data_IF_865170060698
#
_entry.id   IF_865170060698
#
_cell.length_a   1.000
_cell.length_b   1.000
_cell.length_c   1.000
_cell.angle_alpha   90.00
_cell.angle_beta   90.00
_cell.angle_gamma   90.00
#
_symmetry.space_group_name_H-M   'P 1'
#
loop_
_entity.id
_entity.type
_entity.pdbx_description
1 polymer ?
#
# COMPACT_ATOMS: atom_id res chain seq x y z
N UNK A 1 -7.41 24.10 -4.38
CA UNK A 1 -5.99 23.38 -3.62
C UNK A 1 -6.50 22.76 -3.17
N UNK A 2 -5.45 21.47 -3.56
CA UNK A 2 -5.90 20.25 -2.27
C UNK A 2 -5.83 20.33 -0.82
N UNK A 3 -7.01 19.75 0.01
CA UNK A 3 -6.21 20.19 0.79
C UNK A 3 -5.83 19.35 1.98
N UNK A 4 -4.31 19.74 1.86
CA UNK A 4 -3.29 19.14 2.35
C UNK A 4 -3.24 18.72 4.67
N UNK A 5 -4.39 19.26 4.90
CA UNK A 5 -4.46 19.06 6.25
C UNK A 5 -4.78 17.59 6.75
N UNK A 6 -5.69 17.06 5.35
CA UNK A 6 -5.63 15.27 5.67
C UNK A 6 -4.18 14.88 6.11
N UNK A 7 -3.06 14.68 4.98
CA UNK A 7 -1.66 14.20 5.10
C UNK A 7 -1.15 14.52 6.42
N UNK A 8 -1.16 15.55 7.06
CA UNK A 8 0.02 15.58 8.40
C UNK A 8 -0.50 14.85 9.72
N UNK A 9 -2.38 15.31 9.33
CA UNK A 9 -3.14 13.75 10.87
C UNK A 9 -3.09 12.72 10.63
N UNK A 10 -2.62 11.80 9.28
CA UNK A 10 -2.40 10.55 8.35
C UNK A 10 -0.94 10.35 8.90
N UNK A 11 -0.11 11.18 8.59
CA UNK A 11 0.95 10.78 8.84
C UNK A 11 1.61 11.19 10.97
N UNK A 12 0.53 11.93 11.36
CA UNK A 12 1.01 12.22 12.87
C UNK A 12 0.28 10.89 13.42
N UNK A 13 -0.72 10.22 12.90
CA UNK A 13 -1.12 8.99 13.26
C UNK A 13 -0.64 7.52 13.14
N UNK A 14 0.79 7.34 12.83
CA UNK A 14 1.33 5.95 12.13
C UNK A 14 2.69 6.29 12.72
N UNK A 15 3.14 5.36 13.30
CA UNK A 15 4.62 5.15 13.92
C UNK A 15 5.65 4.94 12.51
N UNK A 16 6.80 5.53 11.66
CA UNK A 16 7.54 5.21 11.10
C UNK A 16 8.73 5.97 10.68
N UNK A 17 9.99 6.00 10.63
CA UNK A 17 10.72 6.17 9.91
C UNK A 17 10.51 7.69 9.23
N UNK A 18 11.71 8.43 9.68
CA UNK A 18 11.15 9.90 9.07
C UNK A 18 11.45 10.32 7.77
N UNK A 19 12.46 8.98 6.77
CA UNK A 19 12.61 8.94 5.53
C UNK A 19 10.96 8.37 5.25
N UNK A 20 10.54 6.76 5.72
CA UNK A 20 9.40 7.11 5.32
C UNK A 20 8.17 7.85 5.34
N UNK A 21 7.60 8.72 6.25
CA UNK A 21 7.13 9.77 6.73
C UNK A 21 7.05 10.78 5.59
N UNK A 22 8.44 11.07 5.44
CA UNK A 22 9.03 12.45 4.28
C UNK A 22 8.19 11.56 2.59
N UNK A 23 8.67 10.36 2.61
CA UNK A 23 8.24 9.73 0.92
C UNK A 23 6.46 9.56 0.87
N UNK A 24 6.02 9.41 2.47
CA UNK A 24 4.35 9.00 2.26
C UNK A 24 3.95 10.68 1.98
N UNK A 25 4.56 11.86 2.29
CA UNK A 25 4.10 13.15 2.69
C UNK A 25 4.18 13.33 0.93
N UNK A 26 4.88 12.77 0.11
CA UNK A 26 5.23 13.48 -1.02
C UNK A 26 4.71 12.45 -1.97
N UNK A 27 4.22 11.28 -1.96
CA UNK A 27 3.89 10.39 -2.59
C UNK A 27 1.99 10.35 -2.16
N UNK A 28 1.82 11.12 -1.34
CA UNK A 28 -0.02 11.72 -1.05
C UNK A 28 -0.34 12.98 -1.65
N UNK A 29 0.63 13.94 -1.39
CA UNK A 29 0.43 15.07 -2.42
C UNK A 29 0.42 14.79 -3.92
N UNK A 30 1.37 14.09 -4.63
CA UNK A 30 1.29 13.46 -5.77
C UNK A 30 -0.03 13.05 -6.15
N UNK A 31 -0.85 12.28 -5.42
CA UNK A 31 -1.83 11.62 -5.27
C UNK A 31 -3.31 12.45 -5.23
N UNK A 32 -3.05 13.42 -4.74
CA UNK A 32 -4.29 14.56 -4.39
C UNK A 32 -4.10 15.82 -5.47
N UNK A 33 -2.97 15.96 -6.20
CA UNK A 33 -2.73 16.66 -7.64
C UNK A 33 -3.24 16.24 -8.95
N UNK A 34 -3.60 14.71 -8.71
CA UNK A 34 -3.83 14.04 -9.83
C UNK A 34 -5.31 14.31 -10.17
N UNK A 35 -5.94 14.61 -11.23
CA UNK A 35 -7.47 14.34 -11.12
C UNK A 35 -8.16 13.54 -10.94
N UNK A 36 -8.94 13.42 -10.08
CA UNK A 36 -9.61 12.14 -9.17
C UNK A 36 -9.95 10.98 -10.95
N UNK A 37 -9.97 9.75 -10.45
CA UNK A 37 -10.20 9.05 -10.98
C UNK A 37 -11.86 8.54 -11.31
N UNK A 38 -12.54 9.08 -11.81
CA UNK A 38 -13.87 8.56 -11.56
C UNK A 38 -14.05 7.51 -12.52
N UNK A 39 -14.54 6.36 -12.19
CA UNK A 39 -14.43 4.79 -12.97
C UNK A 39 -16.28 5.43 -13.23
N UNK A 40 -15.95 5.52 -14.66
CA UNK A 40 -17.08 5.61 -16.37
C UNK A 40 -17.29 4.32 -16.78
N UNK A 41 -18.21 3.97 -17.49
CA UNK A 41 -18.45 2.47 -18.26
C UNK A 41 -17.18 2.66 -19.78
N UNK A 42 -15.85 3.91 -19.10
CA UNK A 42 -15.22 3.33 -19.92
C UNK A 42 -14.38 2.47 -20.53
N UNK A 43 -13.05 2.51 -21.28
CA UNK A 43 -12.10 1.82 -21.41
C UNK A 43 -11.28 1.33 -20.13
N UNK A 44 -11.45 0.75 -19.84
CA UNK A 44 -10.29 0.16 -18.53
C UNK A 44 -8.81 0.83 -18.90
N UNK A 45 -8.61 1.58 -19.73
CA UNK A 45 -7.45 2.29 -20.76
C UNK A 45 -7.22 3.28 -19.97
N UNK A 46 -8.14 4.35 -19.59
CA UNK A 46 -8.32 5.56 -19.14
C UNK A 46 -8.01 5.79 -17.21
N UNK A 47 -7.64 4.86 -16.94
CA UNK A 47 -7.58 4.32 -15.10
C UNK A 47 -6.13 3.89 -15.35
N UNK A 48 -5.03 3.47 -16.44
CA UNK A 48 -3.59 3.01 -16.27
C UNK A 48 -2.99 3.85 -16.06
N UNK A 49 -2.65 4.88 -16.35
CA UNK A 49 -1.93 5.79 -16.00
C UNK A 49 -1.96 6.67 -15.25
N UNK A 50 -3.10 6.96 -14.00
CA UNK A 50 -3.16 8.05 -13.22
C UNK A 50 -2.91 6.90 -11.77
N UNK A 51 -2.19 7.73 -10.89
CA UNK A 51 -1.56 7.51 -9.39
C UNK A 51 -2.59 7.79 -8.72
N UNK A 52 -3.85 6.67 -8.94
CA UNK A 52 -5.52 6.59 -8.06
C UNK A 52 -4.34 5.81 -6.56
N UNK A 53 -4.56 6.34 -5.71
CA UNK A 53 -3.89 6.01 -4.12
C UNK A 53 -5.19 6.02 -3.02
N UNK A 54 -5.70 4.92 -2.41
CA UNK A 54 -5.72 5.29 -0.92
C UNK A 54 -5.94 6.59 -0.74
N UNK A 55 -6.66 7.02 -0.08
CA UNK A 55 -6.62 8.20 0.63
C UNK A 55 -5.71 8.75 2.07
N UNK A 56 -5.50 9.22 1.93
CA UNK A 56 -4.35 9.33 3.47
C UNK A 56 -5.10 8.82 4.46
N UNK A 57 -6.26 9.26 5.07
CA UNK A 57 -7.01 9.14 6.16
C UNK A 57 -7.53 7.53 6.19
N UNK A 58 -8.05 7.00 5.28
CA UNK A 58 -8.23 5.32 4.76
C UNK A 58 -6.87 4.67 5.42
N UNK A 59 -5.57 5.24 4.74
CA UNK A 59 -4.41 4.62 4.82
C UNK A 59 -3.49 4.17 6.26
N UNK A 60 -4.70 6.00 6.86
CA UNK A 60 -4.22 5.63 8.54
C UNK A 60 -4.99 4.81 8.68
N UNK A 61 -6.43 4.44 8.61
CA UNK A 61 -7.17 3.98 9.36
C UNK A 61 -6.83 2.04 9.00
N UNK A 62 -6.47 1.81 7.78
CA UNK A 62 -5.99 0.53 7.96
C UNK A 62 -4.78 0.13 8.49
N UNK A 63 -4.01 0.92 8.29
CA UNK A 63 -2.48 0.61 9.81
C UNK A 63 -3.10 0.77 10.59
N UNK A 64 -4.05 1.25 11.74
CA UNK A 64 -4.37 1.57 13.02
C UNK A 64 -4.99 -0.01 12.78
N UNK A 65 -6.12 -0.25 12.44
CA UNK A 65 -6.97 -1.48 11.90
C UNK A 65 -6.11 -2.90 12.65
N UNK A 66 -4.94 -2.74 11.69
CA UNK A 66 -3.94 -4.11 11.46
C UNK A 66 -3.14 -4.10 12.51
N UNK A 67 -2.64 -2.49 13.44
CA UNK A 67 -2.01 -3.00 14.21
C UNK A 67 -2.84 -3.37 15.89
N UNK A 68 -4.36 -2.70 15.54
CA UNK A 68 -5.15 -3.46 16.59
C UNK A 68 -5.86 -4.84 16.87
N UNK A 69 -5.44 -5.86 15.36
CA UNK A 69 -5.33 -6.76 15.26
C UNK A 69 -4.59 -7.73 15.48
N UNK A 70 -3.39 -6.84 15.43
CA UNK A 70 -2.09 -7.31 15.60
C UNK A 70 -1.44 -8.65 14.15
N UNK A 71 -1.81 -8.39 13.38
CA UNK A 71 -1.93 -8.56 11.95
C UNK A 71 -0.88 -8.77 11.65
N UNK A 72 0.00 -10.00 11.30
CA UNK A 72 1.36 -10.27 10.68
C UNK A 72 1.23 -11.05 9.16
N UNK A 73 0.29 -11.82 8.57
CA UNK A 73 0.11 -11.87 7.37
C UNK A 73 -1.22 -11.16 6.71
N UNK A 74 -0.72 -10.51 5.74
CA UNK A 74 -1.79 -9.34 4.96
C UNK A 74 -1.64 -9.86 3.71
N UNK A 75 -2.94 -10.10 2.58
CA UNK A 75 -2.69 -9.54 1.22
C UNK A 75 -3.74 -8.42 0.68
N UNK A 76 -2.70 -7.82 -0.15
CA UNK A 76 -3.49 -6.60 -1.10
C UNK A 76 -3.70 -6.75 -2.50
N UNK A 77 -4.84 -6.64 -2.70
CA UNK A 77 -5.30 -7.14 -4.05
C UNK A 77 -5.39 -6.02 -5.01
N UNK A 78 -4.54 -5.49 -5.65
CA UNK A 78 -4.50 -4.45 -6.36
C UNK A 78 -3.88 -3.41 -5.73
N UNK A 79 -2.37 -3.57 -5.70
CA UNK A 79 -1.69 -2.44 -5.31
C UNK A 79 -0.74 -1.23 -5.73
N UNK A 80 -1.60 -1.29 -7.02
CA UNK A 80 -1.19 0.05 -8.23
C UNK A 80 0.46 1.08 -7.92
N UNK A 81 0.54 1.78 -7.24
CA UNK A 81 1.76 2.64 -7.36
C UNK A 81 2.33 2.13 -5.95
N UNK A 82 1.68 1.36 -4.73
CA UNK A 82 2.41 0.92 -3.87
C UNK A 82 2.19 2.07 -2.54
N UNK A 83 1.52 2.60 -2.23
CA UNK A 83 0.85 3.72 -1.36
C UNK A 83 0.66 2.99 0.31
N UNK A 84 -0.62 2.35 -0.41
CA UNK A 84 -1.22 1.84 0.71
C UNK A 84 -0.18 0.60 1.44
N UNK A 85 0.20 -0.24 0.35
CA UNK A 85 1.17 -0.74 0.90
C UNK A 85 2.29 -0.81 1.90
N UNK A 86 3.03 0.35 1.61
CA UNK A 86 3.37 0.89 2.98
C UNK A 86 2.90 0.61 3.83
N UNK A 87 1.78 1.31 4.46
CA UNK A 87 1.07 1.08 5.60
C UNK A 87 0.60 -0.29 5.98
N UNK A 88 0.45 -0.91 4.90
CA UNK A 88 0.16 -2.47 5.41
C UNK A 88 1.47 -3.21 6.31
N UNK A 89 2.63 -2.93 5.27
CA UNK A 89 4.08 -3.11 5.63
C UNK A 89 4.59 -3.02 7.24
N UNK A 90 4.60 -1.19 7.18
CA UNK A 90 4.38 -0.35 8.59
C UNK A 90 3.70 -1.53 9.46
N UNK A 91 2.48 -1.70 9.61
CA UNK A 91 1.64 -2.20 10.45
C UNK A 91 2.43 -3.56 10.85
N UNK A 92 2.58 -4.47 9.67
CA UNK A 92 2.90 -5.93 9.92
C UNK A 92 4.23 -5.92 10.52
N UNK A 93 4.94 -5.50 10.24
CA UNK A 93 6.81 -4.86 10.83
C UNK A 93 6.44 -4.66 12.25
N UNK A 94 6.08 -4.45 12.27
CA UNK A 94 5.66 -4.09 14.14
C UNK A 94 4.73 -4.78 15.22
N UNK A 95 4.07 -5.85 14.01
CA UNK A 95 3.08 -6.56 14.86
C UNK A 95 4.15 -7.72 15.25
N UNK A 96 4.83 -7.82 13.91
CA UNK A 96 5.66 -9.31 13.33
C UNK A 96 7.00 -9.11 14.48
N UNK A 97 7.58 -8.33 14.69
CA UNK A 97 8.56 -8.07 15.89
C UNK A 97 9.91 -9.09 15.29
N UNK A 98 10.05 -10.17 16.20
CA UNK A 98 10.85 -11.62 15.92
C UNK A 98 10.38 -13.05 14.98
N UNK A 99 8.84 -12.56 14.72
CA UNK A 99 7.60 -13.22 14.55
C UNK A 99 8.06 -13.12 12.86
N UNK A 100 7.61 -14.67 12.14
CA UNK A 100 7.20 -14.00 10.69
C UNK A 100 5.99 -13.09 10.43
N UNK A 101 6.24 -12.00 9.41
CA UNK A 101 5.30 -11.78 8.69
C UNK A 101 4.87 -11.00 7.68
N UNK A 102 4.53 -10.73 6.65
CA UNK A 102 4.63 -10.50 5.40
C UNK A 102 3.03 -9.99 4.72
N UNK A 103 3.28 -9.12 3.88
CA UNK A 103 2.32 -8.21 2.91
C UNK A 103 2.78 -8.77 1.45
N UNK A 104 1.59 -9.78 1.16
CA UNK A 104 1.42 -10.14 -0.33
C UNK A 104 0.70 -9.32 -1.09
N UNK A 105 1.26 -8.58 -2.17
CA UNK A 105 0.76 -7.68 -2.71
C UNK A 105 0.59 -8.29 -4.21
N UNK A 106 -0.73 -7.73 -4.62
CA UNK A 106 -0.33 -8.07 -6.39
C UNK A 106 -0.48 -6.87 -7.30
N UNK A 107 -0.03 -6.53 -8.09
CA UNK A 107 -0.38 -5.86 -9.54
C UNK A 107 0.28 -6.48 -10.52
N UNK A 108 -1.05 -6.33 -11.27
CA UNK A 108 -0.70 -6.60 -13.25
C UNK A 108 -0.18 -5.64 -14.17
N UNK A 109 -0.01 -4.16 -13.58
CA UNK A 109 0.55 -3.68 -14.61
C UNK A 109 2.28 -3.70 -14.32
N UNK A 110 2.88 -3.80 -15.31
CA UNK A 110 4.33 -3.49 -14.72
C UNK A 110 5.04 -2.61 -14.56
N UNK A 111 4.80 -1.53 -15.23
CA UNK A 111 4.92 -0.10 -14.44
C UNK A 111 4.83 0.53 -13.56
N UNK A 112 3.61 0.17 -13.22
CA UNK A 112 3.09 0.41 -11.57
C UNK A 112 3.87 -0.89 -10.81
N UNK A 113 3.75 -1.56 -10.67
CA UNK A 113 4.72 -3.13 -10.24
C UNK A 113 6.39 -2.32 -10.44
N UNK A 114 6.58 -1.45 -11.03
CA UNK A 114 8.30 -0.95 -11.06
C UNK A 114 8.29 0.21 -10.31
N UNK A 115 6.89 0.76 -10.04
CA UNK A 115 7.70 2.03 -9.42
C UNK A 115 7.07 2.04 -8.04
N UNK A 116 6.20 1.04 -7.90
CA UNK A 116 6.06 0.39 -6.46
C UNK A 116 7.04 0.15 -5.55
N UNK A 117 7.76 -0.77 -6.60
CA UNK A 117 8.80 -1.54 -5.78
C UNK A 117 9.94 -0.57 -5.52
N UNK A 118 9.74 0.67 -6.47
CA UNK A 118 10.89 1.68 -6.28
C UNK A 118 10.66 2.13 -4.95
N UNK A 119 9.44 2.77 -4.66
CA UNK A 119 9.18 3.64 -3.49
C UNK A 119 9.34 2.63 -2.00
N UNK A 120 8.88 1.45 -2.58
CA UNK A 120 9.34 0.60 -1.07
C UNK A 120 10.75 0.83 -0.97
N UNK A 121 11.93 0.85 -1.82
CA UNK A 121 12.87 0.55 -1.47
C UNK A 121 13.55 1.82 -1.13
N UNK A 122 13.00 2.81 -1.19
CA UNK A 122 12.97 4.25 -1.25
C UNK A 122 12.38 4.64 0.49
N UNK A 123 11.60 3.67 0.90
CA UNK A 123 10.47 3.72 2.41
C UNK A 123 11.71 2.84 3.37
N UNK A 124 12.81 2.31 3.08
CA UNK A 124 13.70 1.66 3.84
C UNK A 124 13.04 0.27 3.84
N UNK A 125 14.11 -0.85 4.91
CA UNK A 125 14.34 -1.86 5.51
C UNK A 125 13.11 -2.23 6.55
N UNK A 126 12.38 -1.58 7.06
CA UNK A 126 11.03 -1.40 7.93
C UNK A 126 9.90 -1.92 6.98
N UNK A 127 10.02 -1.44 5.54
CA UNK A 127 9.17 -1.84 4.77
C UNK A 127 9.17 -2.67 3.82
N UNK A 128 10.61 -2.43 2.95
CA UNK A 128 10.65 -3.31 1.90
C UNK A 128 10.85 -5.02 2.08
N UNK A 129 11.41 -5.36 3.26
CA UNK A 129 11.35 -6.71 4.05
C UNK A 129 10.24 -7.64 3.80
N UNK A 130 8.89 -7.14 4.64
CA UNK A 130 7.71 -7.23 4.70
C UNK A 130 7.23 -7.44 3.45
N UNK A 131 7.40 -6.57 2.49
CA UNK A 131 6.46 -7.07 1.20
C UNK A 131 6.98 -8.36 -0.29
N UNK A 132 6.06 -8.89 -0.45
CA UNK A 132 5.87 -9.62 -1.56
C UNK A 132 4.96 -9.43 -2.50
N UNK A 133 5.94 -9.04 -3.96
CA UNK A 133 5.19 -8.49 -4.94
C UNK A 133 5.29 -9.67 -5.81
N UNK A 134 3.78 -9.76 -6.26
CA UNK A 134 3.21 -10.87 -6.78
C UNK A 134 2.56 -10.19 -8.26
N UNK A 135 3.50 -9.70 -9.66
CA UNK A 135 3.38 -9.45 -10.51
C UNK A 135 2.40 -10.64 -11.34
N UNK A 136 1.36 -9.88 -12.21
CA UNK A 136 0.15 -10.14 -12.87
C UNK A 136 -1.14 -10.51 -12.67
N UNK A 137 -1.96 -11.45 -13.48
CA UNK A 137 -2.92 -11.49 -12.66
C UNK A 137 -3.48 -12.43 -11.32
N UNK A 138 -3.75 -11.54 -10.77
CA UNK A 138 -4.37 -11.55 -8.85
C UNK A 138 -5.19 -13.19 -8.94
N UNK A 139 -5.91 -13.78 -9.88
CA UNK A 139 -6.61 -14.80 -10.19
C UNK A 139 -5.60 -15.82 -10.29
N UNK A 140 -4.13 -15.40 -10.70
CA UNK A 140 -3.58 -17.06 -11.06
C UNK A 140 -2.44 -16.89 -9.78
N UNK A 141 -1.90 -15.33 -9.28
CA UNK A 141 -0.71 -14.91 -8.56
C UNK A 141 -1.22 -15.69 -7.31
N UNK A 142 -2.22 -15.27 -6.77
CA UNK A 142 -3.11 -16.38 -5.51
C UNK A 142 -3.27 -17.22 -4.86
N UNK A 143 -2.84 -17.93 -6.21
CA UNK A 143 -3.28 -19.75 -6.28
C UNK A 143 -2.60 -20.80 -5.42
N UNK A 144 -1.69 -19.53 -5.07
CA UNK A 144 -0.28 -20.84 -4.16
C UNK A 144 0.70 -19.42 -3.26
N UNK A 145 0.79 -20.52 -2.72
CA UNK A 145 2.03 -20.06 -1.42
C UNK A 145 1.17 -18.80 -0.56
N UNK A 146 0.69 -19.47 -0.29
CA UNK A 146 -0.31 -18.32 0.73
C UNK A 146 0.41 -19.17 1.98
N UNK A 147 0.07 -18.10 3.09
CA UNK A 147 -0.10 -18.16 4.48
C UNK A 147 -0.89 -18.94 4.84
N UNK A 148 -0.78 -20.29 5.76
CA UNK A 148 -2.44 -20.98 6.51
C UNK A 148 -3.01 -20.29 6.95
N UNK A 149 -3.13 -18.55 7.63
CA UNK A 149 -3.79 -17.71 7.79
C UNK A 149 -3.64 -16.74 7.19
N UNK A 150 -4.26 -16.24 6.32
CA UNK A 150 -4.60 -14.80 6.32
C UNK A 150 -5.35 -13.70 7.38
N UNK A 151 -4.81 -12.59 7.86
CA UNK A 151 -5.36 -12.23 9.02
C UNK A 151 -6.38 -10.75 8.48
N UNK A 152 -5.65 -10.60 7.22
CA UNK A 152 -6.55 -9.30 6.86
C UNK A 152 -6.26 -9.03 5.22
N UNK A 153 -7.27 -8.93 4.12
CA UNK A 153 -7.34 -8.77 2.73
C UNK A 153 -7.61 -7.34 2.52
N UNK A 154 -6.90 -6.30 1.77
CA UNK A 154 -7.52 -5.34 0.76
C UNK A 154 -7.70 -5.45 -0.43
N UNK A 155 -8.71 -5.55 -0.20
CA UNK A 155 -9.42 -5.05 -1.77
C UNK A 155 -9.53 -3.48 -2.49
N UNK A 156 -8.67 -3.08 -3.18
CA UNK A 156 -8.17 -1.87 -3.91
C UNK A 156 -8.36 -1.20 -5.30
#
# INVERSE_FOLDING_TARGET
MPDYASIETTLASIAASSQTIELLRDLHKQALDEPPYVSTDGPASTALDKFVALDPDKCAYVYLLLRSMKARFVVEAGTSFGVSTIYLALAVSQNAGSQPGKVIATENEPTKAFKARKYWSQAGDDVEKFIELREGDLRETLKTDLPEQVDFLLLD
#
